data_IF_719320518576
#
_entry.id   IF_719320518576
#
_cell.length_a   1.000
_cell.length_b   1.000
_cell.length_c   1.000
_cell.angle_alpha   90.00
_cell.angle_beta   90.00
_cell.angle_gamma   90.00
#
_symmetry.space_group_name_H-M   'P 1'
#
loop_
_entity.id
_entity.type
_entity.pdbx_description
1 polymer ?
#
# COMPACT_ATOMS: atom_id res chain seq x y z
N UNK A 1 -2.68 -26.62 37.79
CA UNK A 1 -3.62 -27.49 36.33
C UNK A 1 -2.92 -26.31 35.41
N UNK A 2 -2.31 -26.56 34.40
CA UNK A 2 -1.79 -25.84 32.98
C UNK A 2 -2.94 -25.72 32.19
N UNK A 3 -4.36 -25.18 32.68
CA UNK A 3 -5.19 -25.26 31.63
C UNK A 3 -5.36 -23.91 30.62
N UNK A 4 -4.41 -22.84 31.12
CA UNK A 4 -4.03 -21.49 30.21
C UNK A 4 -2.36 -21.39 30.47
N UNK A 5 -1.93 -21.21 29.38
CA UNK A 5 -0.57 -20.47 29.24
C UNK A 5 -0.45 -19.34 28.45
N UNK A 6 -0.24 -17.82 29.13
CA UNK A 6 -0.47 -16.72 28.36
C UNK A 6 0.47 -16.12 28.77
N UNK A 7 1.05 -15.24 27.59
CA UNK A 7 2.57 -14.12 27.71
C UNK A 7 2.30 -13.26 26.95
N UNK A 8 2.35 -12.16 27.59
CA UNK A 8 2.19 -10.77 27.62
C UNK A 8 3.42 -9.98 27.26
N UNK A 9 4.06 -9.30 26.19
CA UNK A 9 4.80 -8.07 26.15
C UNK A 9 4.68 -6.90 26.37
N UNK A 10 5.13 -6.00 26.36
CA UNK A 10 4.48 -4.57 26.25
C UNK A 10 6.39 -3.69 26.02
N UNK A 11 6.11 -3.03 24.65
CA UNK A 11 7.67 -2.35 24.63
C UNK A 11 7.46 -1.38 23.88
N UNK A 12 8.40 -0.17 23.91
CA UNK A 12 8.69 0.95 23.06
C UNK A 12 10.11 1.06 22.99
N UNK A 13 10.55 1.63 21.30
CA UNK A 13 11.53 1.70 20.79
C UNK A 13 11.59 2.94 20.06
N UNK A 14 12.51 3.83 20.36
CA UNK A 14 13.35 4.76 19.70
C UNK A 14 14.08 4.61 18.45
N UNK A 15 13.93 4.52 17.78
CA UNK A 15 14.76 4.69 16.23
C UNK A 15 15.31 5.85 15.79
N UNK A 16 16.35 5.55 15.95
CA UNK A 16 17.64 7.12 15.28
C UNK A 16 17.81 6.75 13.47
N UNK A 17 17.37 7.29 12.73
CA UNK A 17 17.99 6.93 11.52
C UNK A 17 17.56 5.71 11.05
N UNK A 18 16.06 5.48 11.28
CA UNK A 18 15.78 4.17 10.55
C UNK A 18 15.38 4.65 8.85
N UNK A 19 16.37 3.52 8.30
CA UNK A 19 16.21 3.84 6.74
C UNK A 19 14.66 3.33 6.38
N UNK A 20 13.99 4.76 5.21
CA UNK A 20 12.73 4.51 4.54
C UNK A 20 13.55 4.56 3.15
N UNK A 21 13.03 3.23 2.28
CA UNK A 21 13.13 3.24 0.66
C UNK A 21 12.00 3.85 0.02
N UNK A 22 12.25 4.64 -0.74
CA UNK A 22 11.74 5.14 -2.00
C UNK A 22 11.92 5.31 -3.17
N UNK A 23 11.28 5.15 -4.49
CA UNK A 23 11.85 5.18 -5.79
C UNK A 23 11.86 6.54 -6.15
N UNK A 24 13.01 7.10 -6.77
CA UNK A 24 12.72 7.92 -7.08
C UNK A 24 13.55 8.44 -8.25
N UNK A 25 12.94 9.34 -9.59
CA UNK A 25 13.63 9.48 -11.06
C UNK A 25 14.12 7.87 -11.39
N UNK A 26 13.35 6.80 -11.03
CA UNK A 26 14.13 5.42 -11.71
C UNK A 26 15.03 5.32 -10.46
N UNK A 27 15.25 5.63 -9.70
CA UNK A 27 16.74 5.18 -8.75
C UNK A 27 16.05 4.80 -7.42
N UNK A 28 16.62 3.70 -6.40
CA UNK A 28 15.94 3.59 -5.36
C UNK A 28 16.44 4.84 -4.75
N UNK A 29 16.36 5.48 -3.51
CA UNK A 29 16.47 6.38 -2.18
C UNK A 29 16.57 5.76 -0.78
N UNK A 30 17.74 5.87 -0.08
CA UNK A 30 17.46 5.42 1.13
C UNK A 30 17.27 6.59 1.94
N UNK A 31 16.48 7.21 2.69
CA UNK A 31 16.47 8.26 3.92
C UNK A 31 16.00 7.85 5.63
N UNK A 32 16.85 8.61 6.15
CA UNK A 32 16.98 8.12 7.28
C UNK A 32 16.06 9.15 8.35
N UNK A 33 14.97 8.40 8.64
CA UNK A 33 14.05 8.98 9.12
C UNK A 33 13.78 8.32 11.46
N UNK A 34 14.07 9.38 11.72
CA UNK A 34 13.72 9.11 13.63
C UNK A 34 12.21 8.56 14.21
N UNK A 35 11.79 7.35 14.41
CA UNK A 35 10.56 7.09 14.54
C UNK A 35 10.45 6.27 16.09
N UNK A 36 9.09 5.97 16.47
CA UNK A 36 8.97 5.60 18.12
C UNK A 36 8.10 4.83 17.61
N UNK A 37 8.29 3.24 18.06
CA UNK A 37 7.24 2.33 18.22
C UNK A 37 7.02 2.05 19.03
N UNK A 38 5.48 1.65 19.49
CA UNK A 38 5.06 1.76 20.66
C UNK A 38 4.04 0.02 20.65
N UNK A 39 4.13 -0.58 21.12
CA UNK A 39 2.74 -2.15 21.47
C UNK A 39 2.69 -2.49 22.50
N UNK A 40 1.68 -3.92 22.68
CA UNK A 40 1.42 -4.42 23.29
C UNK A 40 1.22 -6.06 22.55
N UNK A 41 1.73 -7.20 23.18
CA UNK A 41 1.55 -8.00 22.18
C UNK A 41 0.89 -9.40 23.15
N UNK A 42 -0.11 -9.94 23.13
CA UNK A 42 -0.36 -10.94 24.15
C UNK A 42 -0.23 -12.46 22.88
N UNK A 43 0.55 -13.54 23.81
CA UNK A 43 0.27 -14.93 23.21
C UNK A 43 -0.89 -16.12 24.36
N UNK A 44 -1.85 -16.50 23.51
CA UNK A 44 -2.08 -17.66 24.66
C UNK A 44 -2.43 -19.17 24.08
N UNK A 45 -2.46 -20.07 24.82
CA UNK A 45 -2.86 -21.26 24.62
C UNK A 45 -4.14 -21.76 25.55
N UNK A 46 -5.58 -21.98 25.36
CA UNK A 46 -6.21 -22.27 26.82
C UNK A 46 -6.94 -23.55 26.28
N UNK A 47 -6.64 -24.75 27.13
CA UNK A 47 -7.42 -26.01 27.43
C UNK A 47 -8.91 -25.49 27.98
N UNK A 48 -9.84 -25.81 26.84
CA UNK A 48 -11.05 -25.61 26.98
C UNK A 48 -11.65 -27.06 27.51
N UNK A 49 -11.04 -28.24 27.60
CA UNK A 49 -11.24 -29.47 27.44
C UNK A 49 -10.17 -30.49 27.13
N UNK A 50 -10.06 -31.64 27.86
CA UNK A 50 -9.21 -32.53 26.93
C UNK A 50 -8.83 -32.74 25.82
N UNK A 51 -10.12 -32.44 24.78
CA UNK A 51 -9.68 -32.22 23.53
C UNK A 51 -10.19 -31.38 22.74
N UNK A 52 -10.32 -30.41 23.28
CA UNK A 52 -10.56 -28.73 23.11
C UNK A 52 -10.01 -27.67 23.27
N UNK A 53 -8.61 -27.02 22.31
CA UNK A 53 -7.87 -25.91 22.83
C UNK A 53 -8.22 -24.48 22.03
N UNK A 54 -8.38 -23.58 22.83
CA UNK A 54 -8.15 -22.22 21.61
C UNK A 54 -6.94 -22.06 21.96
N UNK A 55 -6.16 -21.20 21.08
CA UNK A 55 -4.97 -20.52 21.05
C UNK A 55 -4.91 -19.39 20.27
N UNK A 56 -4.49 -18.30 20.57
CA UNK A 56 -4.32 -17.18 19.74
C UNK A 56 -3.19 -16.35 20.05
N UNK A 57 -3.10 -15.10 19.02
CA UNK A 57 -2.30 -13.98 19.65
C UNK A 57 -3.35 -12.86 18.97
N UNK A 58 -3.05 -11.56 19.69
CA UNK A 58 -3.40 -10.24 19.58
C UNK A 58 -1.65 -9.39 19.44
N UNK A 59 -1.68 -8.73 18.73
CA UNK A 59 -0.83 -7.32 18.73
C UNK A 59 -1.61 -6.19 18.86
N UNK A 60 -1.05 -4.92 19.36
CA UNK A 60 -1.69 -3.55 19.13
C UNK A 60 -0.59 -2.64 19.15
N UNK A 61 0.03 -2.00 17.75
CA UNK A 61 1.21 -1.71 17.61
C UNK A 61 1.23 0.29 17.12
N UNK A 62 1.15 1.01 17.95
CA UNK A 62 1.91 1.94 16.96
C UNK A 62 2.99 2.64 17.01
N UNK A 63 3.06 3.30 15.75
CA UNK A 63 4.27 3.69 15.25
C UNK A 63 4.02 5.44 14.79
N UNK A 64 4.98 6.16 15.24
CA UNK A 64 5.34 7.73 14.76
C UNK A 64 6.73 7.49 13.83
N UNK A 65 6.44 8.32 12.79
CA UNK A 65 7.48 9.30 12.75
C UNK A 65 7.71 10.75 13.01
N UNK A 66 8.35 10.85 13.15
CA UNK A 66 9.11 12.12 14.99
C UNK A 66 9.56 13.57 14.12
N UNK A 67 10.82 13.28 13.11
CA UNK A 67 11.45 14.12 12.47
C UNK A 67 11.78 13.73 10.99
N UNK A 68 10.79 13.95 10.00
CA UNK A 68 10.91 13.27 8.61
C UNK A 68 10.53 14.15 7.72
N UNK A 69 11.16 15.09 6.84
CA UNK A 69 10.92 15.37 5.28
C UNK A 69 11.52 14.83 4.57
N UNK A 70 10.26 14.90 3.04
CA UNK A 70 10.89 14.00 1.98
C UNK A 70 9.44 14.48 0.80
N UNK A 71 10.46 14.21 -0.55
CA UNK A 71 9.20 14.49 -1.68
C UNK A 71 8.79 13.38 -1.96
N UNK A 72 6.95 13.89 -1.92
CA UNK A 72 6.51 12.47 -2.43
C UNK A 72 6.97 12.42 -4.02
N UNK A 73 7.26 11.00 -4.45
CA UNK A 73 7.19 11.08 -5.62
C UNK A 73 6.33 10.83 -6.53
N UNK A 74 4.95 10.60 -6.05
CA UNK A 74 3.69 10.64 -6.55
C UNK A 74 2.81 12.16 -6.73
N UNK A 75 3.46 12.82 -5.69
CA UNK A 75 2.98 14.43 -5.82
C UNK A 75 4.26 15.40 -5.02
N UNK A 76 5.32 15.10 -6.12
CA UNK A 76 6.28 16.34 -5.86
C UNK A 76 6.48 17.45 -6.01
N UNK A 77 5.05 18.03 -6.10
CA UNK A 77 4.67 20.06 -6.24
C UNK A 77 3.91 19.83 -5.08
N UNK A 78 3.47 19.09 -4.19
CA UNK A 78 2.68 19.16 -2.89
C UNK A 78 1.29 19.76 -3.36
N UNK A 79 0.99 20.25 -4.58
CA UNK A 79 0.09 20.76 -5.36
C UNK A 79 -1.35 19.94 -4.78
N UNK A 80 -1.69 21.30 -4.30
CA UNK A 80 -3.48 21.43 -3.00
C UNK A 80 -4.19 21.31 -4.08
N UNK A 81 -4.13 22.48 -5.47
CA UNK A 81 -5.02 22.69 -6.22
C UNK A 81 -5.58 21.52 -7.36
N UNK A 82 -6.50 21.52 -7.09
CA UNK A 82 -7.58 20.61 -8.18
C UNK A 82 -7.97 21.38 -9.88
N UNK A 83 -7.04 21.26 -10.83
CA UNK A 83 -7.24 21.88 -11.65
C UNK A 83 -8.82 21.43 -12.29
N UNK A 84 -9.20 22.75 -12.55
CA UNK A 84 -10.88 22.29 -12.65
C UNK A 84 -11.33 21.70 -13.80
N UNK A 85 -11.41 20.20 -13.86
CA UNK A 85 -12.43 19.54 -15.14
C UNK A 85 -13.47 20.22 -15.67
N UNK A 86 -13.23 20.09 -16.68
CA UNK A 86 -15.08 20.46 -17.13
C UNK A 86 -16.30 19.68 -17.07
N UNK A 87 -17.03 19.87 -16.53
CA UNK A 87 -18.45 19.60 -16.13
C UNK A 87 -18.83 18.45 -17.13
N UNK A 88 -18.59 16.88 -16.60
CA UNK A 88 -19.02 15.95 -17.36
C UNK A 88 -17.75 15.00 -17.97
N UNK A 89 -16.49 15.31 -18.30
CA UNK A 89 -15.31 15.03 -18.23
C UNK A 89 -14.97 13.75 -17.78
N UNK A 90 -14.68 12.38 -18.75
CA UNK A 90 -14.98 11.45 -17.93
C UNK A 90 -13.68 10.29 -18.75
N UNK A 91 -12.49 10.88 -18.93
CA UNK A 91 -11.55 9.83 -19.26
C UNK A 91 -10.36 11.18 -19.95
N UNK A 92 -9.30 10.39 -20.47
CA UNK A 92 -7.79 11.18 -20.40
C UNK A 92 -7.99 12.05 -21.84
N UNK A 93 -8.61 11.85 -22.81
CA UNK A 93 -8.42 12.58 -23.82
C UNK A 93 -9.59 13.29 -23.70
N UNK A 94 -10.54 12.71 -23.42
CA UNK A 94 -12.11 13.32 -23.69
C UNK A 94 -11.69 14.87 -22.28
N UNK A 95 -11.15 14.67 -21.27
CA UNK A 95 -10.70 15.62 -20.07
C UNK A 95 -10.17 16.32 -20.32
N UNK A 96 -8.91 16.06 -21.51
CA UNK A 96 -7.42 16.86 -22.11
C UNK A 96 -7.96 17.78 -22.39
N UNK A 97 -8.42 17.58 -23.56
CA UNK A 97 -8.88 18.28 -25.09
C UNK A 97 -9.68 19.44 -25.00
N UNK A 98 -10.85 19.47 -24.23
CA UNK A 98 -11.64 20.76 -23.63
C UNK A 98 -10.92 21.25 -22.59
N UNK A 99 -10.33 21.08 -21.75
CA UNK A 99 -9.77 21.80 -21.29
C UNK A 99 -7.80 22.70 -21.50
N UNK A 100 -7.77 22.18 -22.59
CA UNK A 100 -7.01 22.91 -23.86
C UNK A 100 -7.76 24.03 -24.18
N UNK A 101 -8.75 23.63 -24.98
CA UNK A 101 -9.96 24.72 -25.08
C UNK A 101 -9.91 25.47 -24.39
N UNK A 102 -10.52 25.34 -23.43
CA UNK A 102 -10.63 26.76 -22.27
C UNK A 102 -9.16 27.36 -21.66
N UNK A 103 -8.38 27.05 -21.87
CA UNK A 103 -6.94 27.45 -21.54
C UNK A 103 -6.61 28.39 -22.25
N UNK A 104 -6.82 28.56 -23.80
CA UNK A 104 -6.79 29.29 -24.20
C UNK A 104 -7.03 28.69 -26.06
N UNK A 105 -7.63 29.26 -26.72
CA UNK A 105 -7.60 28.59 -28.18
C UNK A 105 -6.54 29.17 -28.74
N UNK A 106 -5.78 30.26 -28.58
CA UNK A 106 -4.93 30.57 -29.47
C UNK A 106 -3.04 29.59 -28.86
N UNK A 107 -3.23 28.71 -27.92
CA UNK A 107 -2.01 28.05 -27.68
C UNK A 107 -1.96 27.31 -29.13
N UNK A 108 -2.79 26.63 -29.58
CA UNK A 108 -2.75 25.67 -30.58
C UNK A 108 -1.65 26.52 -32.00
N UNK A 109 -1.93 27.60 -32.04
CA UNK A 109 -0.97 28.49 -33.34
C UNK A 109 -0.26 29.51 -32.60
N UNK A 110 0.02 29.45 -31.19
CA UNK A 110 1.80 29.55 -30.67
C UNK A 110 1.78 31.20 -30.69
N UNK A 111 0.72 31.72 -30.28
CA UNK A 111 0.44 33.22 -30.67
C UNK A 111 0.19 34.01 -29.61
N UNK A 112 -0.32 33.28 -28.32
CA UNK A 112 -0.66 33.91 -27.06
C UNK A 112 0.20 33.61 -25.67
N UNK A 113 0.61 34.41 -24.87
CA UNK A 113 0.82 33.69 -23.40
C UNK A 113 -0.57 33.32 -22.31
N UNK A 114 -0.03 32.50 -21.92
CA UNK A 114 -1.18 31.51 -21.16
C UNK A 114 -1.33 32.80 -20.13
N UNK A 115 -3.03 32.16 -19.49
CA UNK A 115 -3.53 32.67 -17.98
C UNK A 115 -2.61 32.08 -17.52
N UNK A 116 -2.42 32.69 -16.09
CA UNK A 116 -1.89 31.71 -14.81
C UNK A 116 -2.56 30.43 -14.14
N UNK A 117 -4.07 30.90 -14.49
CA UNK A 117 -5.01 29.48 -14.36
C UNK A 117 -5.09 28.23 -15.03
N UNK A 118 -4.33 28.42 -16.18
CA UNK A 118 -4.01 26.89 -17.38
C UNK A 118 -2.40 26.76 -17.28
N UNK A 119 -2.34 25.61 -16.57
CA UNK A 119 -0.89 24.97 -17.13
C UNK A 119 0.01 25.69 -16.23
N UNK A 120 0.02 26.51 -15.30
CA UNK A 120 1.37 27.03 -14.64
C UNK A 120 2.29 27.71 -15.51
N UNK A 121 1.65 27.60 -16.66
CA UNK A 121 2.26 28.82 -17.68
C UNK A 121 3.09 27.84 -19.22
N UNK A 122 3.24 26.42 -18.68
CA UNK A 122 3.84 25.41 -19.52
C UNK A 122 3.24 25.38 -20.30
N UNK A 123 2.13 24.56 -20.63
CA UNK A 123 1.24 23.92 -21.65
C UNK A 123 1.04 24.97 -22.69
N UNK A 124 0.62 26.58 -22.28
CA UNK A 124 0.67 27.63 -23.38
C UNK A 124 1.83 27.88 -24.16
N UNK A 125 2.49 27.32 -24.04
CA UNK A 125 3.91 28.15 -24.77
C UNK A 125 4.35 26.73 -26.17
N UNK A 126 3.56 25.63 -25.79
CA UNK A 126 3.64 25.00 -26.76
C UNK A 126 2.69 23.75 -26.94
N UNK A 127 1.59 23.67 -27.79
CA UNK A 127 0.54 23.05 -27.74
C UNK A 127 0.78 21.03 -28.22
N UNK A 128 2.36 20.84 -28.24
CA UNK A 128 2.75 19.57 -28.65
C UNK A 128 3.16 19.02 -26.82
N UNK A 129 3.47 20.04 -25.86
CA UNK A 129 3.55 19.98 -24.72
C UNK A 129 2.51 19.82 -23.95
N UNK A 130 1.61 20.64 -23.95
CA UNK A 130 0.05 20.61 -23.68
C UNK A 130 -0.51 19.52 -23.76
N UNK A 131 -0.02 18.79 -25.39
CA UNK A 131 -0.40 17.44 -25.36
C UNK A 131 -0.17 16.43 -24.29
N UNK A 132 0.83 16.76 -24.14
CA UNK A 132 1.80 15.66 -22.76
C UNK A 132 1.60 15.94 -21.44
N UNK A 133 0.94 17.27 -21.24
CA UNK A 133 0.81 16.93 -19.73
C UNK A 133 0.17 16.19 -19.33
N UNK A 134 0.33 15.65 -18.37
CA UNK A 134 0.22 14.30 -18.05
C UNK A 134 -1.09 14.47 -16.74
N UNK A 135 -2.24 14.36 -17.03
CA UNK A 135 -2.99 14.26 -15.30
C UNK A 135 -2.91 13.03 -14.78
N UNK A 136 -2.67 13.16 -13.38
CA UNK A 136 -2.21 12.15 -12.66
C UNK A 136 -3.75 11.92 -11.95
N UNK A 137 -3.98 10.83 -11.43
CA UNK A 137 -5.07 11.13 -10.25
C UNK A 137 -4.49 10.79 -9.06
N UNK A 138 -5.02 11.76 -7.93
CA UNK A 138 -4.31 11.98 -6.39
C UNK A 138 -5.15 11.86 -5.66
N UNK A 139 -4.64 11.83 -4.33
CA UNK A 139 -5.78 11.89 -3.33
C UNK A 139 -6.58 13.47 -3.40
N UNK A 140 -5.99 13.95 -3.78
CA UNK A 140 -7.19 15.49 -4.27
C UNK A 140 -7.64 15.48 -5.70
N UNK A 141 -7.23 14.54 -6.61
CA UNK A 141 -7.75 15.07 -7.79
C UNK A 141 -7.36 14.48 -8.77
N UNK A 142 -7.28 15.27 -10.24
CA UNK A 142 -6.30 15.11 -10.76
C UNK A 142 -5.40 16.33 -10.84
N UNK A 143 -4.18 15.77 -10.81
CA UNK A 143 -3.09 17.12 -10.65
C UNK A 143 -2.03 17.38 -11.80
N UNK A 144 -1.69 18.07 -11.78
CA UNK A 144 -0.67 18.51 -12.87
C UNK A 144 0.80 18.06 -12.67
N UNK A 145 1.07 17.29 -13.91
CA UNK A 145 2.70 16.56 -13.70
C UNK A 145 3.46 18.00 -13.91
N UNK A 146 4.40 18.11 -13.33
CA UNK A 146 5.61 19.01 -13.78
C UNK A 146 6.94 17.89 -14.89
N UNK A 147 7.26 18.66 -15.92
CA UNK A 147 7.53 18.10 -17.25
C UNK A 147 9.11 18.26 -17.31
N UNK A 148 10.03 17.71 -15.71
CA UNK A 148 11.31 18.12 -15.61
C UNK A 148 12.03 17.47 -16.63
N UNK A 149 12.00 16.43 -16.93
CA UNK A 149 12.48 15.54 -18.16
C UNK A 149 12.18 15.81 -19.72
N UNK A 150 11.14 16.44 -19.39
CA UNK A 150 10.89 17.26 -21.31
C UNK A 150 11.60 18.34 -21.21
N UNK A 151 11.70 19.33 -20.41
CA UNK A 151 12.35 20.46 -20.42
C UNK A 151 14.06 20.69 -20.45
N UNK A 152 14.53 19.42 -21.09
CA UNK A 152 16.01 19.21 -21.27
C UNK A 152 16.16 18.12 -22.40
N UNK A 153 15.48 18.05 -23.16
CA UNK A 153 15.28 17.10 -24.11
C UNK A 153 15.28 18.36 -25.54
N UNK A 154 16.27 18.27 -26.13
CA UNK A 154 16.70 19.26 -27.23
C UNK A 154 15.67 18.64 -28.80
N UNK A 155 15.04 17.52 -28.55
CA UNK A 155 13.89 17.33 -29.76
C UNK A 155 13.24 18.29 -30.17
N UNK A 156 12.27 19.47 -29.21
CA UNK A 156 11.54 20.21 -29.49
C UNK A 156 12.32 21.33 -29.48
N UNK A 157 13.30 21.83 -29.46
CA UNK A 157 13.80 22.74 -29.33
C UNK A 157 13.80 23.71 -28.34
N UNK A 158 13.18 23.14 -27.14
CA UNK A 158 12.79 23.88 -25.66
C UNK A 158 13.69 23.73 -25.21
N UNK A 159 14.08 25.01 -24.60
CA UNK A 159 15.41 24.99 -23.57
C UNK A 159 15.13 25.52 -22.20
N UNK A 160 15.63 25.34 -21.42
CA UNK A 160 15.71 25.94 -19.75
C UNK A 160 15.37 27.37 -19.86
N UNK A 161 16.26 27.89 -20.67
CA UNK A 161 15.84 29.70 -21.04
C UNK A 161 14.58 30.02 -21.42
N UNK A 162 13.81 29.26 -22.53
CA UNK A 162 12.76 29.50 -23.28
C UNK A 162 11.48 28.92 -22.46
N UNK A 163 11.35 28.47 -21.73
CA UNK A 163 10.23 27.60 -20.75
C UNK A 163 10.68 27.64 -19.14
N UNK A 164 9.71 28.41 -18.33
CA UNK A 164 10.13 28.25 -17.15
C UNK A 164 9.17 27.08 -16.28
N UNK A 165 10.57 26.30 -16.69
CA UNK A 165 10.39 24.72 -16.13
C UNK A 165 10.46 24.67 -14.42
N UNK A 166 9.29 24.37 -14.04
CA UNK A 166 9.73 24.42 -12.45
C UNK A 166 10.86 23.24 -11.89
N UNK A 167 12.20 23.16 -12.59
CA UNK A 167 13.26 22.51 -12.11
C UNK A 167 13.48 22.09 -10.27
N UNK A 168 11.92 22.09 -10.04
CA UNK A 168 12.29 21.89 -8.57
C UNK A 168 12.85 20.70 -7.86
N UNK A 169 13.83 20.19 -7.28
CA UNK A 169 14.14 19.24 -6.78
C UNK A 169 12.73 18.39 -6.04
N UNK A 170 11.50 19.04 -5.85
CA UNK A 170 10.08 19.02 -5.51
C UNK A 170 10.09 19.80 -3.87
N UNK A 171 9.01 19.88 -3.36
CA UNK A 171 8.63 19.98 -2.28
C UNK A 171 8.59 19.74 -1.30
N UNK A 172 9.42 19.47 0.00
CA UNK A 172 9.61 18.40 0.40
C UNK A 172 7.95 18.17 1.57
N UNK A 173 7.64 17.21 1.64
CA UNK A 173 6.34 16.88 2.60
C UNK A 173 6.22 16.84 4.22
N UNK A 174 6.09 17.24 5.13
CA UNK A 174 6.22 16.90 6.34
C UNK A 174 5.91 15.85 6.75
N UNK A 175 6.56 14.81 7.22
CA UNK A 175 5.70 13.12 7.33
C UNK A 175 5.56 13.40 8.79
N UNK A 176 5.83 13.66 9.66
CA UNK A 176 6.04 13.53 11.35
C UNK A 176 4.68 13.59 11.83
N UNK A 177 4.30 12.62 12.91
CA UNK A 177 3.08 11.76 13.05
C UNK A 177 2.24 10.87 11.99
N UNK A 178 2.94 10.12 11.17
CA UNK A 178 2.61 9.61 10.53
C UNK A 178 2.96 8.43 10.82
N UNK A 179 2.40 7.21 10.84
CA UNK A 179 2.04 5.91 10.75
C UNK A 179 3.29 5.32 9.93
N UNK A 180 4.34 4.80 10.07
CA UNK A 180 5.13 3.76 9.58
C UNK A 180 4.52 2.69 8.22
N UNK A 181 5.38 2.80 7.42
CA UNK A 181 4.55 1.92 5.93
C UNK A 181 4.21 0.44 6.39
N UNK A 182 3.27 -0.39 5.84
CA UNK A 182 3.32 -1.55 5.91
C UNK A 182 2.85 -1.91 7.89
N UNK A 183 2.44 -1.00 8.55
CA UNK A 183 2.37 -1.37 9.38
C UNK A 183 0.99 -0.78 10.18
N UNK A 184 0.48 -2.26 10.40
CA UNK A 184 -0.77 -2.33 11.09
C UNK A 184 -1.15 -2.30 12.24
N UNK A 185 -2.18 -1.27 12.70
CA UNK A 185 -2.32 -1.26 14.39
C UNK A 185 -2.32 -2.11 15.18
N UNK A 186 -3.59 -2.90 14.59
CA UNK A 186 -4.26 -4.29 15.54
C UNK A 186 -4.48 -5.30 14.26
N UNK A 187 -3.23 -6.25 15.26
CA UNK A 187 -3.29 -7.94 14.36
C UNK A 187 -3.94 -8.70 14.71
N UNK A 188 -4.63 -9.90 14.99
CA UNK A 188 -4.88 -10.96 15.87
C UNK A 188 -5.24 -12.13 15.05
N UNK A 189 -4.76 -13.42 15.46
CA UNK A 189 -5.43 -14.39 15.40
C UNK A 189 -5.72 -15.23 16.82
N UNK A 190 -7.27 -15.91 16.18
CA UNK A 190 -8.04 -17.29 17.00
C UNK A 190 -7.99 -18.37 16.58
N UNK A 191 -7.28 -19.45 16.76
CA UNK A 191 -7.21 -20.63 16.45
C UNK A 191 -8.23 -21.75 17.56
N UNK A 192 -8.84 -22.35 16.97
CA UNK A 192 -9.64 -23.47 17.37
C UNK A 192 -9.20 -25.02 17.44
N UNK A 193 -8.49 -25.56 17.82
CA UNK A 193 -8.31 -26.87 17.65
C UNK A 193 -9.26 -28.11 18.43
N UNK A 194 -10.47 -28.78 17.61
CA UNK A 194 -11.32 -30.12 18.39
C UNK A 194 -10.21 -31.81 17.40
N UNK A 195 -9.82 -32.64 18.72
CA UNK A 195 -9.24 -33.76 18.95
C UNK A 195 -10.48 -34.59 18.99
N UNK A 196 -10.47 -35.60 18.09
CA UNK A 196 -11.23 -36.78 18.20
C UNK A 196 -10.57 -38.00 18.35
N UNK A 197 -10.76 -38.61 19.36
CA UNK A 197 -10.01 -40.35 19.15
C UNK A 197 -11.09 -41.61 18.71
N UNK A 198 -10.67 -42.02 18.10
CA UNK A 198 -11.17 -43.29 17.38
C UNK A 198 -10.58 -44.28 17.86
N UNK A 199 -11.37 -45.61 17.83
CA UNK A 199 -10.45 -46.80 17.78
C UNK A 199 -9.27 -47.33 16.41
N UNK A 200 -9.81 -46.47 15.43
CA UNK A 200 -8.66 -46.38 14.03
C UNK A 200 -7.73 -45.11 14.48
N UNK A 201 -7.77 -44.07 14.85
CA UNK A 201 -6.83 -43.47 15.37
C UNK A 201 -7.56 -41.65 15.30
N UNK A 202 -6.49 -40.93 15.36
CA UNK A 202 -7.12 -39.56 15.93
C UNK A 202 -7.40 -38.74 14.87
N UNK A 203 -8.11 -37.92 15.19
CA UNK A 203 -8.49 -36.88 14.16
C UNK A 203 -8.57 -35.40 15.02
N UNK A 204 -7.68 -34.13 13.97
CA UNK A 204 -8.06 -32.65 14.68
C UNK A 204 -8.21 -32.07 13.63
N UNK A 205 -9.78 -30.98 14.30
CA UNK A 205 -10.13 -30.54 13.29
C UNK A 205 -9.62 -28.74 13.75
N UNK A 206 -9.23 -28.03 12.74
CA UNK A 206 -9.06 -27.00 13.02
C UNK A 206 -9.68 -25.59 12.41
N UNK A 207 -9.77 -24.54 12.90
CA UNK A 207 -10.23 -23.30 12.42
C UNK A 207 -9.13 -22.23 12.91
N UNK A 208 -8.59 -21.55 12.09
CA UNK A 208 -8.33 -20.36 11.98
C UNK A 208 -8.71 -18.90 11.89
N UNK A 209 -9.11 -17.94 12.04
CA UNK A 209 -9.30 -17.01 12.51
C UNK A 209 -8.48 -15.56 12.40
N UNK A 210 -8.02 -14.79 11.39
CA UNK A 210 -6.74 -13.62 11.51
C UNK A 210 -7.61 -12.47 11.09
N UNK A 211 -7.33 -11.40 11.52
CA UNK A 211 -7.93 -9.92 11.65
C UNK A 211 -6.41 -9.52 10.87
N UNK A 212 -6.54 -8.25 10.36
CA UNK A 212 -5.55 -7.49 10.17
C UNK A 212 -5.91 -6.01 9.83
N UNK A 213 -5.41 -4.89 10.81
CA UNK A 213 -6.34 -3.54 10.27
C UNK A 213 -5.73 -3.19 9.30
N UNK A 214 -6.11 -2.22 9.24
CA UNK A 214 -5.58 -0.80 8.01
C UNK A 214 -4.62 -0.51 8.01
N UNK A 215 -3.89 -0.23 7.03
CA UNK A 215 -2.54 0.42 7.05
C UNK A 215 -2.01 1.38 5.74
N UNK A 216 -1.43 2.04 5.62
CA UNK A 216 -0.43 2.82 4.69
C UNK A 216 0.72 1.64 3.98
N UNK A 217 0.70 1.87 2.30
CA UNK A 217 1.62 0.87 1.54
C UNK A 217 3.18 1.80 1.83
N UNK A 218 3.19 3.73 1.86
CA UNK A 218 4.43 4.54 1.74
C UNK A 218 4.02 5.65 3.45
N UNK A 219 5.01 6.10 3.37
CA UNK A 219 5.10 7.05 4.94
C UNK A 219 4.46 8.08 4.89
N UNK A 220 3.85 8.26 3.27
CA UNK A 220 3.09 9.74 3.13
C UNK A 220 1.62 9.55 3.25
N UNK A 221 1.10 8.36 4.14
CA UNK A 221 -0.16 8.25 4.88
C UNK A 221 -1.06 8.58 3.82
N UNK A 222 -1.33 8.62 1.98
CA UNK A 222 -2.27 8.99 1.42
C UNK A 222 -2.99 7.95 1.36
N UNK A 223 -4.10 8.06 0.81
CA UNK A 223 -5.63 7.28 0.72
C UNK A 223 -5.24 6.42 -0.66
N UNK A 224 -4.56 7.32 -1.23
CA UNK A 224 -4.06 6.20 -2.39
C UNK A 224 -3.28 5.09 -2.47
N UNK A 225 -2.41 5.04 -1.18
CA UNK A 225 -1.77 4.45 -0.52
C UNK A 225 -2.24 3.44 0.75
N UNK A 226 -3.77 3.74 0.87
CA UNK A 226 -4.01 3.12 1.97
C UNK A 226 -4.55 1.41 1.52
N UNK A 227 -4.45 0.64 2.49
CA UNK A 227 -4.40 -0.71 2.22
C UNK A 227 -5.90 -0.97 3.73
N UNK A 228 -6.83 -1.44 3.12
CA UNK A 228 -8.02 -1.70 3.75
C UNK A 228 -7.73 -3.17 4.83
N UNK A 229 -8.40 -2.88 5.57
CA UNK A 229 -8.47 -4.09 6.92
C UNK A 229 -9.29 -5.50 5.90
N UNK A 230 -8.36 -6.49 6.86
CA UNK A 230 -8.68 -7.86 5.87
C UNK A 230 -9.04 -9.05 7.16
N UNK A 231 -9.97 -9.69 6.92
CA UNK A 231 -10.31 -11.23 7.86
C UNK A 231 -10.45 -12.34 7.03
N UNK A 232 -9.56 -12.92 7.40
CA UNK A 232 -9.88 -14.47 6.60
C UNK A 232 -10.33 -15.60 7.76
N UNK A 233 -10.44 -16.66 7.19
CA UNK A 233 -10.94 -17.91 7.83
C UNK A 233 -10.48 -18.84 6.93
N UNK A 234 -9.67 -19.79 7.63
CA UNK A 234 -8.88 -20.92 7.38
C UNK A 234 -9.47 -22.17 7.88
N UNK A 235 -9.61 -23.30 7.51
CA UNK A 235 -10.07 -24.82 8.51
C UNK A 235 -9.47 -26.08 7.86
N UNK A 236 -9.03 -27.03 8.56
CA UNK A 236 -8.11 -28.09 8.35
C UNK A 236 -8.64 -29.54 9.14
N UNK A 237 -8.13 -30.42 8.44
CA UNK A 237 -8.54 -31.61 9.26
C UNK A 237 -7.10 -32.54 9.04
N UNK A 238 -6.85 -32.92 10.02
CA UNK A 238 -5.64 -34.36 10.04
C UNK A 238 -6.46 -35.66 10.60
N UNK A 239 -6.16 -36.03 10.03
CA UNK A 239 -6.45 -37.59 10.39
C UNK A 239 -4.82 -38.96 10.71
N UNK A 240 -4.68 -39.31 11.57
CA UNK A 240 -3.30 -39.83 11.81
C UNK A 240 -3.74 -41.28 12.77
N UNK A 241 -3.30 -42.59 12.03
CA UNK A 241 -3.74 -43.66 12.42
C UNK A 241 -3.45 -44.58 13.67
N UNK A 242 -3.92 -45.20 14.55
CA UNK A 242 -3.26 -45.85 15.59
C UNK A 242 -1.84 -46.02 15.37
N UNK A 243 -1.16 -46.39 14.54
CA UNK A 243 0.02 -46.88 13.75
C UNK A 243 0.61 -45.78 14.02
N UNK A 244 0.25 -44.70 13.81
CA UNK A 244 1.60 -43.26 13.39
C UNK A 244 1.91 -43.24 12.31
N UNK A 245 1.96 -44.21 11.46
CA UNK A 245 3.08 -44.60 10.15
C UNK A 245 2.92 -43.55 9.25
N UNK A 246 1.78 -43.08 9.17
CA UNK A 246 1.40 -42.08 8.12
C UNK A 246 0.08 -40.99 8.72
N UNK A 247 -0.28 -40.26 7.96
CA UNK A 247 -1.45 -39.03 7.89
C UNK A 247 -1.98 -38.55 6.58
N UNK A 248 -3.02 -38.18 6.91
CA UNK A 248 -3.64 -37.28 5.64
C UNK A 248 -4.60 -36.23 5.83
N UNK A 249 -4.48 -35.40 5.17
CA UNK A 249 -4.75 -34.06 6.03
C UNK A 249 -5.68 -33.34 4.50
N UNK A 250 -7.01 -32.40 4.51
CA UNK A 250 -7.16 -31.42 3.78
C UNK A 250 -7.24 -30.39 4.32
N UNK A 251 -7.14 -29.49 3.73
CA UNK A 251 -7.34 -28.00 4.08
C UNK A 251 -8.14 -26.81 2.91
N UNK A 252 -8.87 -26.04 3.76
CA UNK A 252 -9.17 -25.15 3.03
C UNK A 252 -8.81 -23.49 3.43
N UNK A 253 -7.92 -22.69 2.52
CA UNK A 253 -7.42 -21.26 2.93
C UNK A 253 -8.35 -20.36 2.64
N UNK A 254 -8.20 -19.21 2.96
CA UNK A 254 -9.38 -17.88 2.91
C UNK A 254 -10.93 -18.41 2.62
N UNK A 255 -11.41 -18.84 3.41
CA UNK A 255 -12.73 -20.08 2.95
C UNK A 255 -14.11 -18.66 2.60
N UNK A 256 -13.45 -17.20 2.82
CA UNK A 256 -14.41 -16.34 2.90
C UNK A 256 -14.53 -16.44 0.99
N UNK A 257 -12.90 -16.51 0.16
CA UNK A 257 -12.82 -16.01 -1.03
C UNK A 257 -12.26 -14.21 -0.98
N UNK A 258 -12.09 -14.08 0.09
CA UNK A 258 -12.38 -12.42 0.40
C UNK A 258 -10.45 -11.61 -1.00
N UNK A 259 -11.37 -10.87 -1.62
CA UNK A 259 -9.75 -10.35 -2.49
C UNK A 259 -9.68 -9.50 -2.24
N UNK A 260 -8.65 -9.08 -2.12
CA UNK A 260 -8.12 -7.86 -0.69
C UNK A 260 -6.61 -7.59 -1.10
N UNK A 261 -6.41 -6.66 -1.38
CA UNK A 261 -4.92 -5.91 -1.80
C UNK A 261 -4.06 -6.04 -0.53
N UNK A 262 -3.21 -6.72 -0.35
CA UNK A 262 -1.86 -6.43 0.63
C UNK A 262 -0.58 -5.34 0.57
N UNK A 263 -0.62 -5.39 -0.83
CA UNK A 263 0.73 -4.20 -0.59
C UNK A 263 0.80 -3.88 -2.17
N UNK A 264 1.02 -2.03 -2.17
CA UNK A 264 0.96 -1.15 -3.52
C UNK A 264 2.07 -1.22 -3.43
N UNK A 265 2.78 -1.58 -4.92
CA UNK A 265 4.22 -1.30 -5.45
C UNK A 265 3.67 0.22 -5.95
N UNK A 266 4.19 1.32 -5.77
CA UNK A 266 3.67 3.18 -7.15
C UNK A 266 5.29 3.18 -7.46
N UNK A 267 4.92 3.28 -9.16
CA UNK A 267 6.08 4.39 -9.76
C UNK A 267 6.10 5.49 -9.60
N UNK A 268 7.19 5.85 -9.62
CA UNK A 268 6.99 7.64 -9.24
C UNK A 268 6.70 8.47 -11.12
N UNK A 269 6.40 9.59 -10.73
CA UNK A 269 6.18 10.65 -12.02
C UNK A 269 6.64 10.46 -13.46
N UNK A 270 8.13 10.06 -12.93
CA UNK A 270 8.60 9.64 -14.59
C UNK A 270 8.66 8.43 -15.09
N UNK A 271 8.23 7.62 -14.83
CA UNK A 271 7.64 6.53 -15.09
C UNK A 271 6.32 6.05 -15.20
N UNK A 272 5.38 7.04 -14.96
CA UNK A 272 4.02 7.13 -15.44
C UNK A 272 2.88 7.07 -13.94
N UNK A 273 3.66 6.98 -13.05
CA UNK A 273 3.17 7.13 -11.83
C UNK A 273 1.87 6.32 -12.07
N UNK A 274 2.12 5.00 -12.08
CA UNK A 274 1.40 3.53 -12.06
C UNK A 274 1.78 3.12 -10.70
N UNK A 275 0.53 2.41 -10.31
CA UNK A 275 0.36 1.42 -8.86
C UNK A 275 0.31 0.10 -9.37
N UNK A 276 1.00 -0.51 -8.78
CA UNK A 276 0.51 -2.26 -9.10
C UNK A 276 -0.17 -2.92 -7.69
N UNK A 277 -1.24 -3.45 -7.49
CA UNK A 277 -1.78 -4.44 -6.32
C UNK A 277 -1.37 -5.85 -6.29
N UNK A 278 -0.41 -5.96 -5.17
CA UNK A 278 -0.62 -6.93 -4.92
C UNK A 278 -1.58 -8.28 -4.12
N UNK A 279 -2.53 -8.95 -4.73
CA UNK A 279 -3.56 -9.06 -3.88
C UNK A 279 -2.96 -10.82 -3.11
N UNK A 280 -3.79 -11.13 -2.12
CA UNK A 280 -3.36 -12.33 -1.46
C UNK A 280 -3.72 -13.52 -2.28
N UNK A 281 -3.54 -14.72 -1.59
CA UNK A 281 -4.14 -15.61 -2.39
C UNK A 281 -5.42 -16.09 -2.47
N UNK A 282 -6.07 -16.39 -3.64
CA UNK A 282 -7.34 -16.74 -3.32
C UNK A 282 -7.99 -17.64 -2.54
N UNK A 283 -9.49 -18.36 -2.57
CA UNK A 283 -9.51 -19.79 -1.87
C UNK A 283 -8.98 -20.86 -2.43
N UNK A 284 -7.85 -21.46 -1.66
CA UNK A 284 -7.05 -22.34 -2.01
C UNK A 284 -7.57 -24.09 -0.93
N UNK A 285 -7.74 -25.16 -1.97
CA UNK A 285 -8.25 -26.15 -1.52
C UNK A 285 -6.79 -27.01 -1.55
N UNK A 286 -6.33 -27.96 -0.35
CA UNK A 286 -5.45 -28.52 -0.79
C UNK A 286 -5.45 -30.14 0.09
N UNK A 287 -4.95 -30.96 -0.19
CA UNK A 287 -4.55 -32.33 0.61
C UNK A 287 -3.39 -32.66 0.98
N UNK A 288 -2.43 -32.85 2.21
CA UNK A 288 -1.31 -33.81 2.32
C UNK A 288 -1.14 -34.75 2.46
N UNK A 289 -0.23 -35.79 2.38
CA UNK A 289 -0.38 -37.14 3.07
C UNK A 289 1.46 -37.05 3.88
N UNK A 290 1.88 -37.41 4.43
CA UNK A 290 3.18 -37.97 5.46
C UNK A 290 3.04 -38.90 5.44
N UNK A 291 4.24 -39.68 5.38
CA UNK A 291 4.61 -41.40 6.08
C UNK A 291 5.82 -41.03 6.84
N UNK A 292 5.65 -41.71 8.09
CA UNK A 292 7.10 -41.89 9.19
C UNK A 292 7.71 -43.26 8.49
N UNK A 293 9.09 -42.65 8.88
CA UNK A 293 10.20 -44.71 7.85
C UNK A 293 10.50 -44.94 9.28
#
# INVERSE_FOLDING_TARGET
NGALQLNVSAYTNDYEGLQLSQIVNRASINQNADVTIEGIEAEFTLLLSDTLVLDGFVSNTSTEIEDFKSVDPLNPNQATQKLPLPAGATGFFSDFAPLIATCNPLVFVGQAAPSNDCYLGIAAQNPLLGALVLYTPTDAGYMFKSFGPLCTVPFFGLDSTTLPCPLTDGVEADLSGNSLPMAAELNYRLGLTKFVDTASGSWSFRMDYSYRDDYYSTAFNRPRGHIDDVSLIDLSVKYTPVSEAWFVGAYVRNMGDEDHIYAYYSTDVTVGGFQNGVAIDPKIFGINFGMNF
#
